data_IF_578550782399
#
_entry.id   IF_578550782399
#
_cell.length_a   1.000
_cell.length_b   1.000
_cell.length_c   1.000
_cell.angle_alpha   90.00
_cell.angle_beta   90.00
_cell.angle_gamma   90.00
#
_symmetry.space_group_name_H-M   'P 1'
#
loop_
_entity.id
_entity.type
_entity.pdbx_description
1 polymer ?
#
# COMPACT_ATOMS: atom_id res chain seq x y z
N UNK A 1 -10.18 0.31 -0.63
CA UNK A 1 -10.41 0.02 -2.08
C UNK A 1 -10.01 -1.45 -2.18
N UNK A 2 -8.90 -1.64 -1.45
CA UNK A 2 -7.87 -2.65 -2.24
C UNK A 2 -8.74 -4.21 -1.11
N UNK A 3 -8.88 -3.90 -0.16
CA UNK A 3 -9.97 -5.44 0.25
C UNK A 3 -11.55 -5.36 0.26
N UNK A 4 -12.31 -4.25 0.07
CA UNK A 4 -13.27 -4.54 -0.84
C UNK A 4 -13.10 -5.28 -2.26
N UNK A 5 -12.30 -4.85 -3.14
CA UNK A 5 -11.52 -5.63 -4.40
C UNK A 5 -11.34 -7.08 -3.91
N UNK A 6 -10.87 -7.44 -2.69
CA UNK A 6 -10.45 -8.87 -2.55
C UNK A 6 -12.16 -10.01 -2.62
N UNK A 7 -12.48 -9.08 -1.32
CA UNK A 7 -13.97 -9.42 -1.13
C UNK A 7 -15.05 -9.56 -2.85
N UNK A 8 -15.07 -8.53 -3.76
CA UNK A 8 -15.58 -8.87 -4.61
C UNK A 8 -15.48 -9.29 -5.75
N UNK A 9 -13.90 -9.55 -5.97
CA UNK A 9 -13.13 -11.22 -6.42
C UNK A 9 -13.74 -12.63 -5.70
N UNK A 10 -14.54 -12.53 -4.22
CA UNK A 10 -14.96 -13.82 -3.52
C UNK A 10 -13.28 -14.42 -3.20
N UNK A 11 -12.31 -13.49 -3.33
CA UNK A 11 -10.78 -14.34 -3.15
C UNK A 11 -10.37 -13.98 -1.47
N UNK A 12 -9.88 -14.64 -0.86
CA UNK A 12 -8.90 -14.21 0.69
C UNK A 12 -7.37 -13.36 0.02
N UNK A 13 -6.98 -12.65 0.25
CA UNK A 13 -5.78 -12.01 0.33
C UNK A 13 -5.28 -11.49 1.43
N UNK A 14 -3.94 -11.70 1.61
CA UNK A 14 -3.12 -11.61 3.04
C UNK A 14 -1.93 -10.33 2.48
N UNK A 15 -1.64 -9.74 3.24
CA UNK A 15 -0.94 -8.23 2.93
C UNK A 15 0.14 -9.00 3.25
N UNK A 16 1.26 -8.86 2.54
CA UNK A 16 3.04 -9.17 2.54
C UNK A 16 3.43 -7.94 3.08
N UNK A 17 3.27 -6.79 2.16
CA UNK A 17 4.60 -5.92 2.62
C UNK A 17 3.35 -4.77 2.23
N UNK A 18 3.80 -3.55 2.55
CA UNK A 18 3.58 -1.97 2.44
C UNK A 18 4.41 -1.27 2.59
N UNK A 19 4.48 -0.84 0.97
CA UNK A 19 5.18 -0.32 0.13
C UNK A 19 5.20 1.33 0.48
N UNK A 20 6.34 2.01 0.63
CA UNK A 20 6.00 3.63 0.09
C UNK A 20 7.20 4.45 -0.78
N UNK A 21 7.44 5.53 -0.45
CA UNK A 21 8.22 6.21 -1.83
C UNK A 21 9.47 5.64 -1.27
N UNK A 22 10.44 5.08 -1.99
CA UNK A 22 11.97 4.92 -1.97
C UNK A 22 12.49 6.21 -1.60
N UNK A 23 14.29 5.65 -0.91
CA UNK A 23 15.12 6.63 0.01
C UNK A 23 15.47 8.12 -0.78
N UNK A 24 15.37 7.55 -1.97
CA UNK A 24 16.29 9.21 -3.03
C UNK A 24 14.85 9.67 -3.12
N UNK A 25 13.41 9.99 -2.70
CA UNK A 25 12.07 10.41 -2.16
C UNK A 25 11.65 10.78 -0.59
N UNK A 26 12.81 11.42 0.44
CA UNK A 26 12.25 11.28 1.57
C UNK A 26 11.21 12.01 1.57
N UNK A 27 10.32 11.66 2.72
CA UNK A 27 9.47 12.79 3.23
C UNK A 27 10.08 13.34 4.72
N UNK A 28 9.75 14.89 4.32
CA UNK A 28 10.15 15.82 5.06
C UNK A 28 8.86 16.12 6.40
N UNK A 29 9.47 15.82 7.31
CA UNK A 29 8.89 16.16 9.01
C UNK A 29 8.28 17.01 8.93
N UNK A 30 8.42 18.15 8.21
CA UNK A 30 7.78 19.29 8.43
C UNK A 30 6.84 19.47 6.86
N UNK A 31 6.29 18.38 6.86
CA UNK A 31 6.01 18.60 5.25
C UNK A 31 5.38 16.70 4.89
N UNK A 32 4.51 16.55 5.92
CA UNK A 32 3.68 15.18 5.69
C UNK A 32 2.79 14.91 4.65
N UNK A 33 2.93 15.57 3.66
CA UNK A 33 1.66 15.77 2.46
C UNK A 33 2.99 15.50 1.66
N UNK A 34 3.93 14.92 1.47
CA UNK A 34 4.93 14.67 0.35
C UNK A 34 4.56 12.93 0.44
N UNK A 35 3.91 12.46 1.83
CA UNK A 35 3.71 11.05 1.74
C UNK A 35 2.99 10.41 1.27
N UNK A 36 2.89 10.92 0.04
CA UNK A 36 1.51 10.16 -1.31
C UNK A 36 1.41 8.84 -1.95
N UNK A 37 3.12 8.13 -2.30
CA UNK A 37 3.20 7.14 -2.98
C UNK A 37 2.35 5.70 -1.89
N UNK A 38 1.49 4.94 -2.25
CA UNK A 38 1.46 3.81 -1.27
C UNK A 38 1.36 2.71 -2.78
N UNK A 39 1.80 1.71 -2.03
CA UNK A 39 1.58 0.24 -2.08
C UNK A 39 1.52 -0.90 -1.34
N UNK A 40 0.86 -1.67 -1.90
CA UNK A 40 0.59 -3.35 -1.45
C UNK A 40 1.09 -4.30 -2.18
N UNK A 41 1.94 -5.43 -1.44
CA UNK A 41 2.16 -6.79 -2.12
C UNK A 41 1.10 -7.70 -1.33
N UNK A 42 0.67 -8.46 -1.76
CA UNK A 42 -0.74 -9.08 -1.23
C UNK A 42 -0.62 -10.66 -2.29
N UNK A 43 -0.40 -11.89 -0.90
CA UNK A 43 -0.95 -13.35 -1.17
C UNK A 43 -2.01 -13.49 -1.65
N UNK A 44 -2.76 -13.59 -2.42
CA UNK A 44 -3.91 -14.57 -2.85
C UNK A 44 -4.53 -15.76 -2.27
N UNK A 45 -5.34 -16.09 -2.00
CA UNK A 45 -5.60 -18.02 -1.66
C UNK A 45 -6.86 -18.38 -2.13
#
# INVERSE_FOLDING_TARGET
>A
IVAGAAVDAGRTAQILERLSQPADHPVATEFPEADYLKGLILRVH
#
